data_IF_886361008849
#
_entry.id   IF_886361008849
#
_cell.length_a   1.000
_cell.length_b   1.000
_cell.length_c   1.000
_cell.angle_alpha   90.00
_cell.angle_beta   90.00
_cell.angle_gamma   90.00
#
_symmetry.space_group_name_H-M   'P 1'
#
loop_
_entity.id
_entity.type
_entity.pdbx_description
1 polymer ?
#
# COMPACT_ATOMS: atom_id res chain seq x y z
N UNK A 1 -32.59 19.77 -48.22
CA UNK A 1 -31.65 19.62 -48.30
C UNK A 1 -30.84 18.29 -47.19
N UNK A 2 -30.64 17.05 -47.45
CA UNK A 2 -30.64 16.05 -46.12
C UNK A 2 -29.31 16.29 -46.00
N UNK A 3 -28.75 15.34 -44.79
CA UNK A 3 -27.66 14.30 -44.40
C UNK A 3 -26.35 15.22 -44.47
N UNK A 4 -25.35 15.55 -43.99
CA UNK A 4 -24.70 13.88 -42.50
C UNK A 4 -23.79 14.87 -41.83
N UNK A 5 -23.25 14.53 -40.87
CA UNK A 5 -22.51 13.32 -40.10
C UNK A 5 -23.03 13.55 -38.64
N UNK A 6 -22.88 12.11 -38.56
CA UNK A 6 -22.88 11.49 -36.84
C UNK A 6 -21.56 10.82 -37.35
N UNK A 7 -20.79 10.63 -36.34
CA UNK A 7 -20.31 9.67 -35.90
C UNK A 7 -19.02 10.16 -34.31
N UNK A 8 -19.30 10.09 -33.32
CA UNK A 8 -18.82 10.11 -32.30
C UNK A 8 -18.18 8.14 -31.58
N UNK A 9 -17.32 8.37 -32.68
CA UNK A 9 -16.84 6.77 -32.39
C UNK A 9 -16.10 6.51 -31.01
N UNK A 10 -16.88 5.55 -30.27
CA UNK A 10 -16.00 4.98 -28.92
C UNK A 10 -14.76 4.54 -28.91
N UNK A 11 -14.01 4.89 -27.97
CA UNK A 11 -12.79 4.63 -28.13
C UNK A 11 -12.53 3.81 -26.51
N UNK A 12 -12.53 2.15 -26.31
CA UNK A 12 -12.66 1.69 -25.65
C UNK A 12 -11.46 1.71 -25.13
N UNK A 13 -11.31 2.22 -23.74
CA UNK A 13 -10.23 1.67 -22.55
C UNK A 13 -10.04 0.79 -23.03
N UNK A 14 -8.37 0.64 -23.28
CA UNK A 14 -7.75 -0.64 -23.09
C UNK A 14 -7.19 -0.07 -21.73
N UNK A 15 -7.83 -1.16 -21.04
CA UNK A 15 -7.24 -1.88 -19.47
C UNK A 15 -6.64 -2.65 -20.01
N UNK A 16 -4.44 -2.06 -19.95
CA UNK A 16 -3.77 -2.90 -20.12
C UNK A 16 -3.37 -3.45 -18.60
N UNK A 17 -3.66 -4.82 -18.69
CA UNK A 17 -3.12 -5.82 -17.50
C UNK A 17 -1.98 -6.14 -17.36
N UNK A 18 -1.86 -5.15 -16.08
CA UNK A 18 -0.29 -4.89 -15.01
C UNK A 18 -0.19 -6.52 -15.16
N UNK A 19 0.56 -6.88 -15.74
CA UNK A 19 1.27 -8.36 -15.28
C UNK A 19 1.66 -8.28 -14.37
N UNK A 20 1.38 -8.09 -12.65
CA UNK A 20 2.06 -8.52 -11.61
C UNK A 20 3.02 -9.17 -11.45
N UNK A 21 4.16 -9.12 -11.88
CA UNK A 21 5.20 -9.71 -11.42
C UNK A 21 5.28 -10.03 -9.80
N UNK A 22 5.39 -11.04 -9.60
CA UNK A 22 5.45 -11.39 -8.16
C UNK A 22 7.16 -11.58 -8.01
N UNK A 23 7.73 -10.58 -7.78
CA UNK A 23 9.12 -10.30 -7.20
C UNK A 23 8.87 -10.39 -5.72
N UNK A 24 8.72 -11.82 -5.12
CA UNK A 24 8.83 -11.82 -3.78
C UNK A 24 10.42 -11.50 -3.16
N UNK A 25 10.05 -10.25 -2.50
CA UNK A 25 11.70 -9.67 -1.52
C UNK A 25 12.44 -10.66 -0.80
N UNK A 26 13.58 -10.64 -0.80
CA UNK A 26 14.87 -11.66 -0.48
C UNK A 26 14.62 -11.95 0.93
N UNK A 27 13.80 -11.59 1.61
CA UNK A 27 13.84 -11.82 3.56
C UNK A 27 12.85 -13.15 3.61
N UNK A 28 12.32 -13.52 2.31
CA UNK A 28 10.98 -14.92 2.54
C UNK A 28 11.77 -16.12 3.24
N UNK A 29 13.19 -15.99 3.16
CA UNK A 29 14.41 -17.05 3.40
C UNK A 29 14.39 -17.56 5.11
N UNK A 30 13.47 -16.61 6.60
CA UNK A 30 13.31 -16.99 7.07
C UNK A 30 12.52 -17.77 7.55
N UNK A 31 11.21 -17.81 7.06
CA UNK A 31 9.98 -18.26 7.00
C UNK A 31 9.44 -19.61 6.46
N UNK A 32 10.32 -19.62 5.55
CA UNK A 32 10.27 -21.07 4.87
C UNK A 32 11.20 -22.09 5.19
N UNK A 33 12.04 -21.96 6.18
CA UNK A 33 12.64 -22.58 6.84
C UNK A 33 12.15 -23.89 7.72
N UNK A 34 11.24 -23.76 7.55
CA UNK A 34 10.35 -24.81 8.78
C UNK A 34 9.73 -25.64 7.88
N UNK A 35 9.64 -26.07 6.57
CA UNK A 35 8.47 -26.93 6.20
C UNK A 35 7.05 -26.50 6.34
N UNK A 36 6.61 -25.44 7.18
CA UNK A 36 5.28 -25.36 7.53
C UNK A 36 4.51 -24.74 6.37
N UNK A 37 3.67 -24.89 6.21
CA UNK A 37 2.70 -24.40 4.86
C UNK A 37 2.27 -22.72 5.74
N UNK A 38 2.05 -22.32 4.57
CA UNK A 38 1.93 -20.37 5.10
C UNK A 38 1.34 -20.19 4.02
N UNK A 39 0.00 -19.54 4.52
CA UNK A 39 -1.14 -18.77 4.40
C UNK A 39 -0.90 -17.25 3.73
N UNK A 40 -1.23 -16.86 2.85
CA UNK A 40 -1.01 -15.22 2.32
C UNK A 40 -2.26 -14.41 2.33
N UNK A 41 -2.77 -13.69 2.74
CA UNK A 41 -3.71 -12.52 2.24
C UNK A 41 -2.82 -11.65 1.88
N UNK A 42 -3.49 -10.84 1.09
CA UNK A 42 -2.88 -9.77 0.17
C UNK A 42 -4.16 -8.39 -0.14
N UNK A 43 -3.98 -7.07 0.43
CA UNK A 43 -4.53 -6.62 0.07
C UNK A 43 -3.92 -5.13 -0.44
N UNK A 44 -4.68 -4.59 -2.02
CA UNK A 44 -3.75 -3.09 -2.59
C UNK A 44 -5.03 -2.22 -2.53
N UNK A 45 -4.14 -0.74 -2.11
CA UNK A 45 -5.02 0.16 -2.37
C UNK A 45 -4.24 1.35 -2.97
N UNK A 46 -4.77 2.17 -3.31
CA UNK A 46 -4.32 3.33 -4.39
C UNK A 46 -5.25 5.07 -3.78
N UNK A 47 -4.05 5.95 -3.61
CA UNK A 47 -4.55 6.77 -2.56
C UNK A 47 -3.35 7.91 -3.54
N UNK A 48 -3.70 9.47 -3.23
CA UNK A 48 -3.07 10.54 -3.56
C UNK A 48 -2.45 10.98 -2.30
N UNK A 49 -1.20 11.64 -1.89
CA UNK A 49 -0.66 12.07 -1.10
C UNK A 49 0.45 13.26 -1.14
N UNK A 50 0.62 14.01 -0.65
CA UNK A 50 1.79 15.01 -0.81
C UNK A 50 2.99 15.23 -0.23
N UNK A 51 3.83 15.67 -0.70
CA UNK A 51 4.78 16.12 0.75
C UNK A 51 6.03 16.85 0.51
N UNK A 52 6.48 18.15 0.56
CA UNK A 52 7.39 19.16 0.52
C UNK A 52 8.63 18.64 0.82
N UNK A 53 9.84 19.21 -0.17
CA UNK A 53 11.08 19.06 0.12
C UNK A 53 11.72 19.46 1.47
N UNK A 54 12.97 18.81 2.19
CA UNK A 54 13.30 19.63 3.53
C UNK A 54 14.13 20.58 3.43
N UNK A 55 14.48 21.24 2.34
CA UNK A 55 15.97 21.89 2.21
C UNK A 55 15.65 22.73 1.61
N UNK A 56 16.03 24.14 1.37
CA UNK A 56 16.30 25.13 0.50
C UNK A 56 16.67 25.08 -0.94
N UNK A 57 17.46 23.94 -1.02
CA UNK A 57 17.96 23.23 -2.37
C UNK A 57 16.72 22.98 -3.26
N UNK A 58 15.78 22.73 -2.75
CA UNK A 58 14.16 21.99 -3.57
C UNK A 58 13.49 23.03 -3.61
N UNK A 59 13.91 24.59 -3.20
CA UNK A 59 12.65 25.48 -3.27
C UNK A 59 11.68 25.83 -4.10
N UNK A 60 12.56 25.26 -5.17
CA UNK A 60 11.73 25.48 -6.76
C UNK A 60 10.41 24.57 -6.69
N UNK A 61 10.36 23.27 -6.14
CA UNK A 61 9.35 22.19 -6.10
C UNK A 61 9.09 22.37 -4.38
N UNK A 62 7.68 23.38 -3.95
CA UNK A 62 6.79 23.45 -2.66
C UNK A 62 6.35 22.23 -2.44
N UNK A 63 5.54 21.43 -3.66
CA UNK A 63 5.01 20.48 -2.96
C UNK A 63 4.68 19.26 -4.25
N UNK A 64 5.22 18.00 -4.35
CA UNK A 64 5.32 16.93 -4.28
C UNK A 64 4.17 15.87 -4.63
N UNK A 65 3.40 15.46 -5.24
CA UNK A 65 1.89 14.60 -5.10
C UNK A 65 2.72 13.48 -5.87
N UNK A 66 2.22 12.58 -5.45
CA UNK A 66 2.29 11.11 -5.88
C UNK A 66 1.15 10.28 -6.06
N UNK A 67 0.52 9.52 -6.69
CA UNK A 67 -0.18 8.66 -6.61
C UNK A 67 0.64 7.38 -6.40
N UNK A 68 0.28 6.88 -4.89
CA UNK A 68 0.46 5.99 -4.03
C UNK A 68 -0.10 4.52 -4.17
N UNK A 69 0.65 3.74 -4.10
CA UNK A 69 0.14 1.97 -4.06
C UNK A 69 0.61 1.40 -2.92
N UNK A 70 -0.44 1.06 -1.97
CA UNK A 70 0.10 0.33 -0.55
C UNK A 70 -0.53 -1.24 -1.14
N UNK A 71 0.27 -2.16 -0.88
CA UNK A 71 -0.44 -3.55 -0.70
C UNK A 71 0.32 -3.73 0.78
N UNK A 72 -0.92 -4.29 1.82
CA UNK A 72 -0.95 -4.97 2.61
C UNK A 72 -0.93 -6.47 2.53
N UNK A 73 0.08 -7.28 2.95
CA UNK A 73 0.31 -8.79 3.20
C UNK A 73 0.41 -8.79 4.59
N UNK A 74 -0.63 -10.13 5.32
CA UNK A 74 -0.71 -10.70 6.45
C UNK A 74 -0.47 -12.60 5.74
N UNK A 75 0.51 -12.79 6.95
CA UNK A 75 0.69 -14.05 7.15
C UNK A 75 0.36 -14.52 7.85
N UNK A 76 -0.34 -16.11 7.80
CA UNK A 76 -0.81 -17.02 8.98
C UNK A 76 -0.27 -18.67 8.75
N UNK A 77 -0.10 -19.23 9.44
CA UNK A 77 0.35 -21.27 9.28
C UNK A 77 -1.45 -21.64 9.59
N UNK A 78 -1.95 -21.07 10.03
CA UNK A 78 -3.32 -21.71 9.92
C UNK A 78 -4.31 -20.59 9.66
N UNK A 79 -5.34 -20.84 9.36
CA UNK A 79 -6.60 -20.24 9.18
C UNK A 79 -7.28 -20.11 10.26
N UNK A 80 -8.37 -19.26 10.62
CA UNK A 80 -8.85 -18.84 11.59
C UNK A 80 -10.69 -19.97 11.61
N UNK A 81 -11.42 -19.70 12.85
CA UNK A 81 -12.43 -20.54 12.59
C UNK A 81 -13.29 -20.72 11.79
N UNK A 82 -13.36 -19.64 10.87
CA UNK A 82 -14.34 -19.42 9.29
C UNK A 82 -13.69 -19.61 8.23
N UNK A 83 -12.36 -19.94 8.50
CA UNK A 83 -11.20 -20.67 7.21
C UNK A 83 -10.50 -18.99 6.74
N UNK A 84 -10.34 -17.96 7.28
CA UNK A 84 -10.18 -16.57 6.45
C UNK A 84 -7.86 -16.45 7.14
N UNK A 85 -7.42 -15.72 6.73
CA UNK A 85 -6.49 -15.27 7.17
C UNK A 85 -6.28 -14.49 8.05
N UNK A 86 -7.59 -13.60 7.39
CA UNK A 86 -8.36 -12.62 8.01
C UNK A 86 -9.91 -11.85 7.13
N UNK A 87 -10.69 -11.51 7.58
CA UNK A 87 -11.83 -11.18 6.98
C UNK A 87 -11.10 -10.07 6.03
N UNK A 88 -11.62 -10.11 4.78
CA UNK A 88 -11.01 -9.25 4.30
C UNK A 88 -11.68 -7.43 3.69
N UNK A 89 -12.94 -7.90 4.44
CA UNK A 89 -13.74 -6.52 4.56
C UNK A 89 -13.15 -5.74 5.88
N UNK A 90 -13.32 -6.38 6.72
CA UNK A 90 -12.61 -6.14 7.87
C UNK A 90 -11.37 -5.10 8.08
N UNK A 91 -10.09 -5.84 7.04
CA UNK A 91 -8.77 -5.39 6.25
C UNK A 91 -9.00 -4.29 6.22
N UNK A 92 -10.01 -3.87 5.00
CA UNK A 92 -10.22 -3.00 3.96
C UNK A 92 -10.87 -1.79 4.75
N UNK A 93 -11.76 -2.14 5.71
CA UNK A 93 -11.94 -0.82 6.26
C UNK A 93 -10.72 -0.41 7.14
N UNK A 94 -10.76 -1.29 8.21
CA UNK A 94 -9.20 -0.54 8.39
C UNK A 94 -8.12 -0.01 7.83
N UNK A 95 -7.33 -0.61 6.80
CA UNK A 95 -6.37 0.21 5.56
C UNK A 95 -7.55 1.90 5.05
N UNK A 96 -8.57 1.50 4.76
CA UNK A 96 -9.19 2.50 4.60
C UNK A 96 -9.30 3.94 5.17
N UNK A 97 -9.76 3.37 6.85
CA UNK A 97 -9.38 4.05 7.99
C UNK A 97 -8.15 4.66 8.40
N UNK A 98 -7.02 4.33 8.10
CA UNK A 98 -5.60 4.23 8.28
C UNK A 98 -5.41 5.80 6.92
N UNK A 99 -5.59 5.27 5.87
CA UNK A 99 -5.44 6.07 4.42
C UNK A 99 -6.26 7.11 4.61
N UNK A 100 -7.41 7.48 5.23
CA UNK A 100 -7.97 8.91 5.35
C UNK A 100 -7.39 9.50 5.89
N UNK A 101 -6.06 9.55 6.66
CA UNK A 101 -5.14 10.43 7.66
C UNK A 101 -4.54 10.88 6.70
N UNK A 102 -4.20 10.50 5.40
CA UNK A 102 -3.09 10.91 4.42
C UNK A 102 -3.42 11.48 3.43
N UNK A 103 -4.57 10.57 3.10
CA UNK A 103 -5.44 11.12 1.41
C UNK A 103 -5.73 12.11 1.20
N UNK A 104 -4.90 12.89 0.58
CA UNK A 104 -5.09 14.17 -0.10
C UNK A 104 -4.79 15.22 0.74
N UNK A 105 -3.67 14.65 1.55
CA UNK A 105 -2.96 15.97 2.96
C UNK A 105 -1.42 15.68 2.24
N UNK A 106 -0.95 16.55 2.82
CA UNK A 106 0.35 16.64 3.24
C UNK A 106 0.91 15.99 4.34
N UNK A 107 1.70 14.73 3.74
CA UNK A 107 2.35 14.04 4.85
C UNK A 107 3.24 14.78 5.55
N UNK A 108 3.60 16.07 5.43
CA UNK A 108 5.19 16.61 6.63
C UNK A 108 4.33 17.04 7.66
N UNK A 109 2.64 17.26 7.38
CA UNK A 109 1.52 17.85 8.69
C UNK A 109 1.42 16.57 9.29
N UNK A 110 1.48 15.43 9.36
CA UNK A 110 0.70 14.08 9.80
C UNK A 110 1.56 13.93 11.08
N UNK A 111 0.98 13.59 11.85
CA UNK A 111 1.62 13.75 13.47
C UNK A 111 2.60 12.32 13.48
N UNK A 112 2.77 11.25 12.59
CA UNK A 112 3.43 10.04 12.28
C UNK A 112 5.13 10.89 11.89
N UNK A 113 5.34 12.07 11.52
CA UNK A 113 6.73 12.74 10.68
C UNK A 113 6.88 14.02 11.29
N UNK A 114 6.11 13.77 12.52
CA UNK A 114 6.90 15.37 13.14
C UNK A 114 7.97 15.32 13.37
N UNK A 115 8.84 15.97 13.70
CA UNK A 115 10.57 15.98 13.07
C UNK A 115 10.97 15.16 12.70
N UNK A 116 10.58 14.77 11.27
CA UNK A 116 11.13 13.44 10.71
C UNK A 116 10.70 13.98 9.33
N UNK A 117 11.65 13.36 8.09
CA UNK A 117 10.98 13.78 6.61
C UNK A 117 9.88 12.55 6.30
N UNK A 118 9.05 12.46 5.94
CA UNK A 118 8.17 11.22 4.91
C UNK A 118 8.51 10.64 4.11
N UNK A 119 10.12 10.09 4.37
CA UNK A 119 10.33 9.06 3.52
C UNK A 119 9.71 8.03 2.48
N UNK A 120 9.84 7.58 1.51
CA UNK A 120 8.98 6.48 1.47
C UNK A 120 8.85 4.97 2.12
N UNK A 121 10.52 4.80 3.16
CA UNK A 121 10.50 4.57 3.90
C UNK A 121 10.11 4.43 5.43
N UNK A 122 9.86 5.90 5.49
CA UNK A 122 9.09 5.47 6.70
C UNK A 122 7.88 6.19 6.75
N UNK A 123 7.34 6.34 5.69
CA UNK A 123 6.14 5.68 5.25
C UNK A 123 5.57 4.89 5.49
N UNK A 124 6.44 3.80 4.73
CA UNK A 124 6.08 2.17 4.50
C UNK A 124 5.82 1.85 5.90
N UNK A 125 6.50 2.48 6.60
CA UNK A 125 6.74 2.30 8.77
C UNK A 125 5.79 2.67 9.18
N UNK A 126 5.56 3.72 8.83
CA UNK A 126 3.91 4.40 9.60
C UNK A 126 2.75 3.87 9.84
N UNK A 127 2.89 3.00 7.93
CA UNK A 127 1.07 2.65 7.79
C UNK A 127 1.78 1.08 8.24
N UNK A 128 2.43 0.43 7.97
CA UNK A 128 2.61 -1.05 8.40
C UNK A 128 2.64 -0.88 10.31
N UNK A 129 3.15 -0.22 11.18
CA UNK A 129 2.63 -0.18 12.28
C UNK A 129 1.40 0.74 12.85
N UNK A 130 0.26 1.49 11.97
CA UNK A 130 -1.03 2.02 12.41
C UNK A 130 -1.87 1.15 12.11
N UNK A 131 -1.36 -0.22 10.74
CA UNK A 131 -2.03 -1.50 10.76
C UNK A 131 -2.21 -2.19 11.49
N UNK A 132 -0.41 -2.67 12.13
CA UNK A 132 -0.81 -4.02 12.83
C UNK A 132 -0.74 -3.27 14.15
N UNK A 133 -1.38 -2.20 14.78
CA UNK A 133 -2.08 -1.92 15.95
C UNK A 133 -3.47 -2.05 16.25
N UNK A 134 -4.05 -1.76 15.04
CA UNK A 134 -5.50 -1.72 14.72
C UNK A 134 -6.10 -3.05 14.60
N UNK A 135 -5.04 -3.84 13.64
CA UNK A 135 -5.64 -5.73 14.04
C UNK A 135 -5.39 -6.47 15.05
N UNK A 136 -6.94 -6.79 15.61
CA UNK A 136 -6.68 -8.00 16.46
C UNK A 136 -6.96 -9.32 15.75
N UNK A 137 -5.80 -9.76 15.23
CA UNK A 137 -5.24 -10.97 15.03
C UNK A 137 -4.23 -11.84 15.30
N UNK A 138 -4.17 -12.65 16.73
CA UNK A 138 -3.37 -13.42 16.97
C UNK A 138 -3.02 -14.54 16.70
N UNK A 139 -3.32 -15.53 14.93
CA UNK A 139 -2.88 -16.11 14.44
C UNK A 139 -2.18 -15.35 13.55
N UNK A 140 -1.92 -14.47 13.45
CA UNK A 140 -1.01 -13.73 12.41
C UNK A 140 0.34 -14.11 12.62
N UNK A 141 1.21 -15.13 11.63
CA UNK A 141 3.00 -14.44 12.04
C UNK A 141 3.60 -13.09 11.17
N UNK A 142 3.17 -12.63 10.56
CA UNK A 142 3.62 -11.45 9.69
C UNK A 142 2.87 -10.58 9.54
N UNK A 143 3.44 -9.38 9.13
CA UNK A 143 2.55 -8.72 8.61
C UNK A 143 3.99 -7.37 7.24
N UNK A 144 3.06 -7.42 6.45
CA UNK A 144 4.01 -6.48 5.47
C UNK A 144 3.48 -5.67 4.91
N UNK A 145 4.12 -4.44 4.31
CA UNK A 145 3.47 -3.33 3.95
C UNK A 145 4.75 -2.81 2.88
N UNK A 146 4.27 -2.91 1.87
CA UNK A 146 4.93 -2.46 0.45
C UNK A 146 4.47 -1.14 -0.12
N UNK A 147 4.97 -0.14 -0.36
CA UNK A 147 4.38 0.76 -0.76
C UNK A 147 5.16 1.80 -2.02
N UNK A 148 4.52 1.68 -2.89
CA UNK A 148 4.99 1.95 -4.27
C UNK A 148 5.00 3.81 -4.44
N UNK A 149 5.83 4.23 -4.47
CA UNK A 149 5.74 5.75 -4.59
C UNK A 149 5.28 5.92 -6.11
N UNK A 150 5.44 5.23 -7.33
CA UNK A 150 5.49 5.21 -8.39
C UNK A 150 5.82 3.75 -9.16
N UNK A 151 5.58 3.43 -10.84
CA UNK A 151 6.13 1.87 -11.12
C UNK A 151 7.56 2.00 -10.99
N UNK A 152 8.52 2.74 -10.44
CA UNK A 152 9.55 2.52 -10.51
C UNK A 152 10.29 2.17 -9.40
N UNK A 153 9.79 2.90 -8.60
CA UNK A 153 10.53 2.94 -7.29
C UNK A 153 9.31 2.71 -5.85
N UNK A 154 9.42 1.38 -4.62
CA UNK A 154 8.94 1.15 -4.00
C UNK A 154 9.60 0.85 -2.10
N UNK A 155 9.04 0.98 -1.08
CA UNK A 155 9.97 0.26 0.25
C UNK A 155 8.78 -0.51 0.51
N UNK A 156 9.59 -1.81 1.38
CA UNK A 156 8.71 -2.64 2.14
C UNK A 156 9.63 -2.37 3.51
N UNK A 157 8.59 -2.74 4.76
CA UNK A 157 8.32 -2.84 5.79
C UNK A 157 7.81 -4.28 6.22
N UNK A 158 8.13 -4.66 7.40
CA UNK A 158 7.82 -5.90 7.73
C UNK A 158 7.95 -6.46 9.05
N UNK A 159 6.91 -6.60 9.70
CA UNK A 159 6.60 -6.85 11.39
C UNK A 159 6.50 -8.40 11.36
N UNK A 160 7.18 -8.98 11.94
CA UNK A 160 7.15 -10.35 13.18
C UNK A 160 6.29 -9.88 13.96
N UNK A 161 5.14 -11.13 14.00
CA UNK A 161 3.63 -10.84 14.89
C UNK A 161 3.88 -12.19 16.05
#
# INVERSE_FOLDING_TARGET
MTSRITDYVSRPWQTRSMLISNHFSRKRNILFKTGVPMFTLALRKKFIAHHHAASEIDADHPMRSHLYILEVMLEAEELDSEGYVLDLDELEAEVDDILSQYAYKSLNDAEAFQGRMPTLEAFAQALGDAINESLYAPHLTALSVRLWRDEKAWALYDIER
#
